data_IF_457876770280
#
_entry.id   IF_457876770280
#
_cell.length_a   1.000
_cell.length_b   1.000
_cell.length_c   1.000
_cell.angle_alpha   90.00
_cell.angle_beta   90.00
_cell.angle_gamma   90.00
#
_symmetry.space_group_name_H-M   'P 1'
#
loop_
_entity.id
_entity.type
_entity.pdbx_description
1 polymer ?
#
# COMPACT_ATOMS: atom_id res chain seq x y z
N UNK A 1 45.72 -60.86 27.08
CA UNK A 1 46.61 -59.41 27.21
C UNK A 1 46.45 -58.64 25.73
N UNK A 2 45.61 -57.21 26.38
CA UNK A 2 44.91 -56.77 25.28
C UNK A 2 45.55 -55.50 25.69
N UNK A 3 45.86 -54.60 24.72
CA UNK A 3 46.39 -52.84 24.65
C UNK A 3 44.92 -52.55 24.17
N UNK A 4 44.03 -51.75 25.08
CA UNK A 4 43.60 -50.34 24.49
C UNK A 4 44.28 -49.31 24.02
N UNK A 5 44.50 -48.78 23.11
CA UNK A 5 44.68 -47.52 22.53
C UNK A 5 43.51 -46.77 22.30
N UNK A 6 43.88 -45.65 23.31
CA UNK A 6 43.36 -44.92 23.44
C UNK A 6 43.53 -43.20 22.30
N UNK A 7 42.43 -43.14 21.24
CA UNK A 7 43.01 -41.81 20.73
C UNK A 7 42.61 -40.70 20.99
N UNK A 8 43.07 -39.56 20.68
CA UNK A 8 42.93 -38.16 21.07
C UNK A 8 41.98 -37.99 20.27
N UNK A 9 40.69 -37.08 21.02
CA UNK A 9 39.81 -36.23 20.63
C UNK A 9 40.37 -35.03 19.90
N UNK A 10 40.36 -34.63 18.67
CA UNK A 10 40.25 -33.53 18.54
C UNK A 10 39.27 -32.59 18.91
N UNK A 11 39.02 -31.87 20.00
CA UNK A 11 37.80 -30.81 19.79
C UNK A 11 38.18 -29.79 18.84
N UNK A 12 37.08 -29.84 18.29
CA UNK A 12 37.38 -28.14 16.97
C UNK A 12 36.66 -26.76 17.73
N UNK A 13 37.35 -26.10 18.17
CA UNK A 13 36.81 -24.78 18.58
C UNK A 13 35.89 -24.72 16.88
N UNK A 14 34.99 -24.50 16.62
CA UNK A 14 34.00 -23.71 15.75
C UNK A 14 33.87 -22.55 16.43
N UNK A 15 34.76 -20.95 15.66
CA UNK A 15 34.18 -19.77 15.69
C UNK A 15 33.24 -19.31 15.37
N UNK A 16 31.99 -19.19 16.06
CA UNK A 16 30.63 -18.76 15.67
C UNK A 16 30.90 -17.32 16.16
N UNK A 17 30.85 -16.27 14.44
CA UNK A 17 30.42 -14.66 14.35
C UNK A 17 29.52 -15.03 14.56
N UNK A 18 28.79 -14.49 15.77
CA UNK A 18 27.76 -13.77 16.21
C UNK A 18 27.55 -12.27 15.31
N UNK A 19 27.01 -12.18 14.19
CA UNK A 19 26.43 -10.72 13.53
C UNK A 19 24.94 -10.33 14.15
N UNK A 20 24.97 -8.89 14.52
CA UNK A 20 23.80 -8.73 14.83
C UNK A 20 23.85 -7.20 14.24
N UNK A 21 22.32 -7.23 13.09
CA UNK A 21 22.32 -6.31 12.20
C UNK A 21 21.30 -5.06 13.30
N UNK A 22 21.45 -4.61 13.43
CA UNK A 22 20.70 -2.94 13.66
C UNK A 22 19.46 -2.42 12.74
N UNK A 23 19.03 -3.15 12.14
CA UNK A 23 17.96 -2.66 11.47
C UNK A 23 17.61 -1.09 11.33
N UNK A 24 17.59 -0.39 10.90
CA UNK A 24 16.48 1.03 11.29
C UNK A 24 15.12 0.81 10.98
N UNK A 25 14.19 0.81 11.80
CA UNK A 25 12.70 0.82 11.90
C UNK A 25 12.55 1.22 11.07
N UNK A 26 11.15 0.82 9.94
CA UNK A 26 10.47 0.96 8.93
C UNK A 26 9.63 2.29 9.58
N UNK A 27 9.28 3.31 8.95
CA UNK A 27 8.45 4.24 8.98
C UNK A 27 7.48 4.50 7.66
N UNK A 28 6.62 4.52 8.03
CA UNK A 28 5.23 4.71 6.84
C UNK A 28 4.71 6.00 7.11
N UNK A 29 4.71 7.27 5.71
CA UNK A 29 4.59 8.81 5.80
C UNK A 29 3.55 8.53 5.34
N UNK A 30 2.12 9.33 5.03
CA UNK A 30 1.25 9.75 3.95
C UNK A 30 1.72 11.27 3.50
N UNK A 31 2.03 11.18 2.68
CA UNK A 31 2.03 12.43 1.69
C UNK A 31 0.74 13.22 1.28
N UNK A 32 0.63 12.19 0.40
CA UNK A 32 -1.17 12.71 0.04
C UNK A 32 -2.02 11.83 0.17
N UNK A 33 -3.00 12.13 0.35
CA UNK A 33 -4.62 10.96 0.39
C UNK A 33 -5.29 11.00 -0.90
N UNK A 34 -5.58 9.86 -0.93
CA UNK A 34 -6.56 9.16 -2.31
C UNK A 34 -7.82 10.38 -2.37
N UNK A 35 -8.09 10.92 -3.21
CA UNK A 35 -9.00 11.91 -3.79
C UNK A 35 -9.62 11.38 -5.16
N UNK A 36 -10.34 11.18 -5.59
CA UNK A 36 -11.26 11.21 -6.30
C UNK A 36 -11.58 12.67 -7.07
N UNK A 37 -11.99 13.87 -6.55
CA UNK A 37 -12.27 14.97 -6.91
C UNK A 37 -13.82 15.02 -6.71
N UNK A 38 -14.15 16.35 -7.24
CA UNK A 38 -16.05 16.55 -7.82
C UNK A 38 -16.55 15.47 -8.90
N UNK A 39 -17.38 14.82 -8.69
CA UNK A 39 -18.45 13.72 -9.47
C UNK A 39 -19.36 14.17 -9.98
N UNK A 40 -19.74 14.40 -11.00
CA UNK A 40 -21.50 14.43 -11.28
C UNK A 40 -21.91 13.12 -11.71
N UNK A 41 -22.67 12.48 -10.65
CA UNK A 41 -23.66 11.38 -10.86
C UNK A 41 -24.50 11.68 -11.86
N UNK A 42 -24.85 10.67 -12.88
CA UNK A 42 -25.93 10.07 -13.73
C UNK A 42 -27.28 9.60 -13.59
N UNK A 43 -28.65 9.83 -14.05
CA UNK A 43 -29.40 8.17 -13.92
C UNK A 43 -28.96 7.18 -14.21
N UNK A 44 -27.56 7.00 -14.40
CA UNK A 44 -27.08 5.19 -14.80
C UNK A 44 -25.80 5.14 -13.75
N UNK A 45 -25.42 4.11 -13.58
CA UNK A 45 -24.25 3.60 -13.24
C UNK A 45 -22.89 4.27 -13.88
N UNK A 46 -21.61 4.51 -12.63
CA UNK A 46 -20.74 4.79 -13.16
C UNK A 46 -20.13 4.33 -12.56
N UNK A 47 -18.43 4.92 -12.96
CA UNK A 47 -17.26 4.42 -12.75
C UNK A 47 -16.22 5.98 -12.38
N UNK A 48 -15.07 6.10 -11.16
CA UNK A 48 -14.62 6.61 -11.68
C UNK A 48 -13.07 6.24 -10.80
N UNK A 49 -11.72 6.05 -11.80
CA UNK A 49 -10.47 5.22 -11.85
C UNK A 49 -9.40 6.20 -11.51
N UNK A 50 -8.79 5.83 -10.96
CA UNK A 50 -7.65 6.48 -10.58
C UNK A 50 -6.53 5.33 -10.67
N UNK A 51 -5.57 5.82 -11.59
CA UNK A 51 -4.23 4.97 -11.76
C UNK A 51 -2.79 4.88 -11.52
N UNK A 52 -3.06 3.96 -10.19
CA UNK A 52 -1.93 4.09 -9.27
C UNK A 52 -0.69 4.18 -10.08
N UNK A 53 0.09 4.02 -10.99
CA UNK A 53 1.26 4.06 -11.82
C UNK A 53 1.04 5.33 -11.78
N UNK A 54 0.15 5.91 -12.81
CA UNK A 54 0.29 7.52 -13.97
C UNK A 54 -0.38 8.62 -13.03
N UNK A 55 -1.07 7.95 -12.04
CA UNK A 55 -2.16 8.72 -11.68
C UNK A 55 -2.90 9.73 -12.13
N UNK A 56 -3.16 9.00 -13.57
CA UNK A 56 -4.46 9.06 -14.58
C UNK A 56 -5.86 8.68 -13.68
N UNK A 57 -6.44 9.96 -13.78
CA UNK A 57 -8.29 10.06 -13.55
C UNK A 57 -9.01 9.74 -14.12
N UNK A 58 -10.04 8.64 -14.32
CA UNK A 58 -11.28 8.77 -16.27
C UNK A 58 -12.35 7.93 -15.30
N UNK A 59 -13.27 9.21 -15.95
CA UNK A 59 -14.64 7.98 -15.69
C UNK A 59 -15.13 7.77 -16.91
N UNK A 60 -15.60 7.29 -16.48
CA UNK A 60 -16.94 6.11 -17.50
C UNK A 60 -18.25 6.17 -17.06
N UNK A 61 -19.19 5.80 -18.07
CA UNK A 61 -20.12 5.78 -17.47
C UNK A 61 -21.35 6.83 -17.52
N UNK A 62 -21.92 6.49 -16.03
CA UNK A 62 -22.67 7.66 -15.80
C UNK A 62 -22.33 8.30 -14.42
N UNK A 63 -20.85 8.56 -14.74
CA UNK A 63 -19.66 10.07 -14.28
C UNK A 63 -19.23 10.72 -14.85
N UNK A 64 -19.50 11.73 -14.08
CA UNK A 64 -18.29 12.57 -14.92
C UNK A 64 -17.78 13.70 -14.33
N UNK A 65 -16.29 13.06 -14.51
CA UNK A 65 -15.50 14.45 -13.48
C UNK A 65 -15.55 16.19 -13.78
N UNK A 66 -15.42 16.43 -12.82
CA UNK A 66 -15.23 17.64 -12.62
C UNK A 66 -13.78 18.38 -12.15
N UNK A 67 -13.35 19.33 -13.24
CA UNK A 67 -11.59 19.91 -12.62
C UNK A 67 -10.58 18.94 -13.07
N UNK A 68 -9.34 19.02 -12.36
CA UNK A 68 -8.50 18.00 -12.41
C UNK A 68 -7.55 17.62 -10.96
N UNK A 69 -9.13 17.98 -9.74
CA UNK A 69 -8.15 17.98 -8.20
C UNK A 69 -8.35 16.23 -8.02
N UNK A 70 -8.44 15.07 -8.75
CA UNK A 70 -7.78 14.01 -8.38
C UNK A 70 -6.94 13.68 -8.39
N UNK A 71 -6.49 12.52 -7.36
CA UNK A 71 -4.96 12.76 -6.60
C UNK A 71 -5.05 10.85 -6.58
N UNK A 72 -4.29 10.28 -7.01
CA UNK A 72 -3.59 9.37 -6.00
C UNK A 72 -2.94 9.91 -5.07
N UNK A 73 -3.28 8.68 -3.94
CA UNK A 73 -2.73 8.75 -2.53
C UNK A 73 -1.01 8.36 -2.76
N UNK A 74 -0.16 9.18 -1.84
CA UNK A 74 1.62 9.16 -1.95
C UNK A 74 1.95 8.55 -0.56
N UNK A 75 2.71 7.72 -0.54
CA UNK A 75 3.04 7.41 1.10
C UNK A 75 4.36 6.93 0.95
N UNK A 76 5.64 7.44 1.74
CA UNK A 76 6.89 7.53 2.09
C UNK A 76 7.31 6.54 2.77
N UNK A 77 7.80 5.68 2.77
CA UNK A 77 8.55 4.73 4.07
C UNK A 77 10.14 5.28 3.94
N UNK A 78 10.65 5.08 4.96
CA UNK A 78 12.07 5.47 5.47
C UNK A 78 12.51 3.78 6.20
N UNK A 79 13.72 3.40 5.80
CA UNK A 79 14.23 2.09 6.21
C UNK A 79 15.41 1.99 6.18
N UNK A 80 16.21 0.23 6.19
CA UNK A 80 17.43 0.34 6.28
C UNK A 80 17.44 0.36 4.55
N UNK A 81 18.49 0.91 4.02
CA UNK A 81 18.79 0.85 2.76
C UNK A 81 19.16 -0.16 2.00
N UNK A 82 18.90 -0.53 0.79
CA UNK A 82 18.62 -1.82 0.08
C UNK A 82 17.94 -2.94 0.41
N UNK A 83 17.15 -3.01 1.51
CA UNK A 83 16.42 -3.94 2.39
C UNK A 83 14.86 -3.87 1.73
N UNK A 84 15.21 -5.32 1.45
CA UNK A 84 13.41 -5.51 0.90
C UNK A 84 12.62 -5.83 1.84
N UNK A 85 11.22 -5.27 1.61
CA UNK A 85 10.08 -4.75 2.09
C UNK A 85 8.98 -5.37 0.82
N UNK A 86 7.84 -5.49 1.68
CA UNK A 86 6.38 -6.10 1.21
C UNK A 86 5.20 -5.06 1.71
N UNK A 87 4.44 -4.74 0.90
CA UNK A 87 3.83 -3.43 0.71
C UNK A 87 2.26 -4.13 0.51
N UNK A 88 1.13 -3.84 1.61
CA UNK A 88 0.10 -4.47 1.78
C UNK A 88 -1.11 -3.17 1.50
N UNK A 89 -2.24 -3.41 0.89
CA UNK A 89 -3.72 -2.53 1.83
C UNK A 89 -4.60 -3.01 2.30
N UNK A 90 -5.38 -3.04 3.05
CA UNK A 90 -6.47 -3.12 3.94
C UNK A 90 -7.65 -2.28 4.55
N UNK A 91 -8.70 -2.07 4.37
CA UNK A 91 -9.56 -3.24 3.96
C UNK A 91 -9.56 -3.34 1.59
N UNK A 92 -9.89 -4.06 1.21
CA UNK A 92 -9.88 -3.74 -0.14
C UNK A 92 -10.82 -5.08 -0.73
N UNK A 93 -11.87 -5.01 -0.96
CA UNK A 93 -12.42 -3.03 -1.34
C UNK A 93 -13.12 -2.79 -0.11
N UNK A 94 -13.51 -1.30 -0.29
CA UNK A 94 -13.99 -0.88 1.22
C UNK A 94 -15.54 0.26 0.54
N UNK A 95 -15.87 0.17 1.64
CA UNK A 95 -16.71 0.82 1.36
C UNK A 95 -16.91 2.37 1.93
N UNK A 96 -17.10 3.41 1.22
CA UNK A 96 -17.17 5.48 1.51
C UNK A 96 -18.79 5.43 1.83
N UNK A 97 -19.01 6.18 2.82
CA UNK A 97 -20.02 6.36 3.61
C UNK A 97 -20.43 8.27 3.39
N UNK A 98 -21.69 8.51 2.71
CA UNK A 98 -21.58 10.07 2.71
C UNK A 98 -21.65 10.41 4.24
N UNK A 99 -20.62 11.95 4.28
CA UNK A 99 -21.22 12.52 5.79
C UNK A 99 -22.57 13.05 5.92
N UNK A 100 -23.20 12.58 7.10
CA UNK A 100 -24.55 12.45 7.54
C UNK A 100 -24.99 11.78 7.10
N UNK A 101 -24.62 10.63 6.25
CA UNK A 101 -25.19 9.38 6.19
C UNK A 101 -26.28 9.00 5.18
N UNK A 102 -26.99 8.17 4.42
CA UNK A 102 -27.99 7.98 3.80
C UNK A 102 -27.46 7.25 2.33
N UNK A 103 -26.73 7.59 1.70
CA UNK A 103 -25.97 7.10 0.73
C UNK A 103 -24.47 6.05 0.94
N UNK A 104 -23.94 5.39 0.48
CA UNK A 104 -22.76 4.72 0.39
C UNK A 104 -22.24 4.42 -1.10
N UNK A 105 -20.50 4.71 -1.36
CA UNK A 105 -20.40 4.52 -2.50
C UNK A 105 -19.10 3.01 -2.59
N UNK A 106 -18.81 1.72 -3.34
CA UNK A 106 -17.94 1.21 -3.16
C UNK A 106 -16.78 1.55 -3.84
N UNK A 107 -14.89 1.75 -3.38
CA UNK A 107 -13.73 1.40 -4.05
C UNK A 107 -13.76 0.33 -4.07
N UNK A 108 -13.39 0.14 -5.45
CA UNK A 108 -13.00 -1.85 -5.46
C UNK A 108 -11.42 -1.24 -6.16
N UNK A 109 -11.23 -2.27 -6.70
CA UNK A 109 -9.37 -2.33 -7.08
C UNK A 109 -8.59 -1.17 -6.81
N UNK A 110 -8.80 -1.19 -5.45
CA UNK A 110 -7.83 -0.10 -4.23
C UNK A 110 -6.70 -1.25 -4.45
N UNK A 111 -5.67 -0.24 -4.84
CA UNK A 111 -4.62 -1.54 -4.76
C UNK A 111 -3.18 -0.09 -4.74
N UNK A 112 -2.19 -1.25 -4.22
CA UNK A 112 -0.57 0.17 -4.19
C UNK A 112 0.09 -0.62 -5.74
N UNK A 113 1.00 0.46 -5.65
CA UNK A 113 1.94 0.36 -7.02
C UNK A 113 3.01 -0.83 -6.52
N UNK A 114 3.52 -0.75 -4.76
CA UNK A 114 4.17 -1.71 -4.78
C UNK A 114 3.81 -2.99 -4.62
N UNK A 115 4.77 -3.94 -4.99
CA UNK A 115 3.74 -5.61 -4.57
C UNK A 115 5.15 -6.42 -3.31
N UNK A 116 4.74 -7.71 -3.33
CA UNK A 116 6.23 -8.24 -2.99
C UNK A 116 7.59 -7.77 -3.38
N UNK A 117 8.36 -7.74 -2.64
CA UNK A 117 9.94 -7.26 -2.94
C UNK A 117 10.15 -6.13 -3.43
N UNK A 118 9.98 -5.42 -2.85
CA UNK A 118 10.05 -3.45 -3.04
C UNK A 118 11.54 -3.34 -2.35
N UNK A 119 13.00 -2.84 -2.97
CA UNK A 119 13.84 -2.72 -2.19
C UNK A 119 13.97 -0.91 -2.07
N UNK A 120 14.06 -0.94 -0.45
CA UNK A 120 14.28 0.36 -0.33
C UNK A 120 15.56 1.10 -0.70
N UNK A 121 15.59 2.59 -1.41
CA UNK A 121 16.69 2.72 -2.08
C UNK A 121 17.83 3.51 -1.61
N UNK A 122 18.92 3.38 -2.02
CA UNK A 122 19.99 3.52 -1.36
C UNK A 122 20.32 4.65 -0.47
N UNK A 123 19.20 5.58 -0.78
CA UNK A 123 18.78 6.84 0.21
C UNK A 123 18.22 6.39 1.44
N UNK A 124 17.97 5.20 1.77
CA UNK A 124 16.70 4.64 3.02
C UNK A 124 15.47 5.17 3.02
N UNK A 125 15.36 5.27 1.59
CA UNK A 125 13.69 5.69 1.30
C UNK A 125 13.03 4.93 0.33
N UNK A 126 11.53 5.18 0.07
CA UNK A 126 11.05 4.05 -1.09
C UNK A 126 9.64 4.67 -1.29
N UNK A 127 9.51 5.49 -2.09
CA UNK A 127 7.98 6.10 -2.30
C UNK A 127 7.16 5.03 -3.32
N UNK A 128 5.82 5.00 -2.75
CA UNK A 128 4.85 4.05 -2.91
C UNK A 128 3.48 4.91 -3.59
N UNK A 129 2.45 4.48 -4.04
CA UNK A 129 1.57 5.04 -4.77
C UNK A 129 0.15 4.07 -4.34
N UNK A 130 -0.67 4.72 -4.49
CA UNK A 130 -2.27 4.04 -4.18
C UNK A 130 -3.32 4.51 -5.33
N UNK A 131 -4.28 3.84 -5.63
CA UNK A 131 -5.04 4.06 -6.94
C UNK A 131 -6.11 2.89 -6.55
N UNK A 132 -7.21 3.44 -7.08
CA UNK A 132 -8.35 2.96 -7.32
C UNK A 132 -9.28 2.86 -7.67
N UNK A 133 -10.63 2.25 -7.98
CA UNK A 133 -11.79 2.12 -9.10
C UNK A 133 -13.00 2.49 -8.30
N UNK A 134 -13.65 3.91 -8.17
CA UNK A 134 -14.99 4.14 -7.45
C UNK A 134 -15.95 3.66 -8.33
N UNK A 135 -16.90 3.42 -7.57
CA UNK A 135 -18.67 2.57 -7.99
C UNK A 135 -19.24 3.93 -7.81
N UNK A 136 -20.05 4.50 -8.49
CA UNK A 136 -21.19 5.62 -8.38
C UNK A 136 -22.19 4.91 -8.76
N UNK A 137 -23.08 5.02 -8.09
CA UNK A 137 -24.51 5.16 -8.29
C UNK A 137 -25.35 5.34 -9.07
N UNK A 138 -26.12 4.77 -9.77
CA UNK A 138 -27.49 5.93 -10.47
C UNK A 138 -27.99 6.76 -9.33
N UNK A 139 -27.88 8.05 -9.94
CA UNK A 139 -28.45 9.07 -9.37
C UNK A 139 -28.28 9.12 -8.16
N UNK A 140 -26.77 9.07 -7.45
CA UNK A 140 -25.64 9.26 -6.18
C UNK A 140 -26.15 10.37 -5.80
N UNK A 141 -26.91 10.30 -4.40
CA UNK A 141 -26.87 11.31 -3.22
C UNK A 141 -25.66 12.29 -3.11
N UNK A 142 -25.70 14.04 -3.89
CA UNK A 142 -24.85 14.86 -3.54
C UNK A 142 -23.87 14.88 -1.97
N UNK A 143 -22.94 15.05 -1.72
CA UNK A 143 -21.80 14.95 -0.75
C UNK A 143 -20.82 14.61 -0.45
N UNK A 144 -20.05 14.86 0.38
CA UNK A 144 -18.58 13.78 0.63
C UNK A 144 -18.90 12.93 0.82
N UNK A 145 -18.08 11.33 0.46
CA UNK A 145 -17.96 10.51 0.46
C UNK A 145 -16.48 9.85 1.80
N UNK A 146 -16.59 9.32 2.74
CA UNK A 146 -15.28 8.96 3.35
C UNK A 146 -15.28 7.73 3.57
N UNK A 147 -13.92 6.95 3.36
CA UNK A 147 -13.18 6.15 3.75
C UNK A 147 -12.09 6.07 4.34
N UNK A 148 -11.51 5.14 5.53
CA UNK A 148 -9.79 4.66 6.07
C UNK A 148 -9.43 3.69 5.62
N UNK A 149 -8.68 3.79 5.06
CA UNK A 149 -8.31 2.29 4.56
C UNK A 149 -6.31 2.11 5.38
N UNK A 150 -5.75 1.59 5.51
CA UNK A 150 -4.79 1.07 6.20
C UNK A 150 -3.35 0.70 4.86
N UNK A 151 -2.23 0.87 5.41
CA UNK A 151 -1.22 0.75 4.35
C UNK A 151 -0.16 0.05 5.32
N UNK A 152 0.13 -1.48 5.47
CA UNK A 152 1.28 -2.09 5.91
C UNK A 152 2.62 -2.10 5.18
N UNK A 153 3.79 -1.85 6.23
CA UNK A 153 5.05 -2.47 5.26
C UNK A 153 5.85 -2.85 6.01
N UNK A 154 6.43 -4.71 5.72
CA UNK A 154 6.92 -5.32 6.37
C UNK A 154 8.26 -5.39 5.63
N UNK A 155 9.47 -6.17 6.40
CA UNK A 155 10.49 -6.61 5.79
C UNK A 155 10.56 -7.74 5.88
N UNK A 156 11.15 -8.07 4.36
CA UNK A 156 10.99 -9.46 3.93
C UNK A 156 12.45 -10.31 4.54
#
# INVERSE_FOLDING_TARGET
MALLAAAPARAGDGASTGRAEISSGLTVVRIADLDFGTIIPSGANGRVTINRNTGACAAQAGATLIGSDCRRAEFLVTGAPSASVSVGIDPAPITLTRIGGGATMEMDQLRVNAGPNKSIGAAGTLTFYAGGRLQVGAGQMPGVYEATFAVSVDYQ
#
